data_IF_076497811867
#
_entry.id   IF_076497811867
#
_cell.length_a   1.000
_cell.length_b   1.000
_cell.length_c   1.000
_cell.angle_alpha   90.00
_cell.angle_beta   90.00
_cell.angle_gamma   90.00
#
_symmetry.space_group_name_H-M   'P 1'
#
loop_
_entity.id
_entity.type
_entity.pdbx_description
1 polymer ?
#
# COMPACT_ATOMS: atom_id res chain seq x y z
N UNK A 1 -46.59 -6.08 1.29
CA UNK A 1 -46.16 -4.71 2.01
C UNK A 1 -45.31 -4.72 2.81
N UNK A 2 -43.72 -4.24 3.08
CA UNK A 2 -43.02 -4.65 4.42
C UNK A 2 -43.40 -3.15 4.93
N UNK A 3 -42.72 -3.24 6.06
CA UNK A 3 -42.81 -1.91 7.12
C UNK A 3 -42.94 -0.50 6.96
N UNK A 4 -42.81 0.73 7.09
CA UNK A 4 -42.93 1.97 6.32
C UNK A 4 -41.55 2.46 6.59
N UNK A 5 -40.53 3.11 5.75
CA UNK A 5 -39.67 3.48 6.64
C UNK A 5 -39.61 5.26 6.16
N UNK A 6 -38.42 5.80 6.48
CA UNK A 6 -38.32 7.06 5.84
C UNK A 6 -37.26 7.16 4.83
N UNK A 7 -37.35 8.31 3.56
CA UNK A 7 -36.25 8.69 2.61
C UNK A 7 -34.89 8.27 3.44
N UNK A 8 -34.58 9.08 4.09
CA UNK A 8 -33.45 9.41 4.98
C UNK A 8 -32.78 8.18 5.70
N UNK A 9 -33.68 7.49 5.98
CA UNK A 9 -33.57 6.01 6.19
C UNK A 9 -32.70 5.07 5.45
N UNK A 10 -33.91 4.82 4.58
CA UNK A 10 -32.65 4.43 3.14
C UNK A 10 -31.87 4.73 2.86
N UNK A 11 -31.83 5.90 2.55
CA UNK A 11 -30.78 6.79 2.40
C UNK A 11 -29.16 6.42 2.97
N UNK A 12 -29.12 6.37 4.21
CA UNK A 12 -28.29 5.92 5.63
C UNK A 12 -27.76 4.36 5.43
N UNK A 13 -28.89 3.65 4.42
CA UNK A 13 -28.27 2.26 4.26
C UNK A 13 -26.97 2.45 3.40
N UNK A 14 -27.52 3.01 2.05
CA UNK A 14 -26.29 3.14 0.93
C UNK A 14 -25.11 4.02 1.60
N UNK A 15 -25.35 4.58 2.36
CA UNK A 15 -23.84 5.21 2.76
C UNK A 15 -23.27 4.84 3.64
N UNK A 16 -23.97 3.44 4.58
CA UNK A 16 -23.24 2.41 5.31
C UNK A 16 -22.29 1.74 4.45
N UNK A 17 -22.90 0.93 3.17
CA UNK A 17 -22.49 0.68 2.47
C UNK A 17 -20.83 1.59 1.72
N UNK A 18 -21.30 2.65 1.77
CA UNK A 18 -20.21 3.57 1.23
C UNK A 18 -18.94 3.77 1.88
N UNK A 19 -19.32 3.99 3.21
CA UNK A 19 -18.44 4.03 4.67
C UNK A 19 -17.58 3.39 4.73
N UNK A 20 -17.81 1.56 4.49
CA UNK A 20 -17.42 0.53 4.45
C UNK A 20 -16.24 0.43 3.79
N UNK A 21 -16.24 1.04 2.13
CA UNK A 21 -15.67 0.93 1.09
C UNK A 21 -14.44 1.87 1.37
N UNK A 22 -15.07 3.16 1.80
CA UNK A 22 -13.88 4.03 1.86
C UNK A 22 -12.86 3.50 3.16
N UNK A 23 -13.60 3.06 3.90
CA UNK A 23 -12.54 2.32 5.10
C UNK A 23 -11.48 1.07 4.58
N UNK A 24 -12.28 0.20 3.63
CA UNK A 24 -11.41 -0.95 3.07
C UNK A 24 -10.44 -0.01 1.41
N UNK A 25 -10.66 1.29 0.90
CA UNK A 25 -9.69 1.50 0.07
C UNK A 25 -8.75 2.27 1.06
N UNK A 26 -9.11 3.06 1.97
CA UNK A 26 -8.19 3.26 3.09
C UNK A 26 -6.97 2.41 3.81
N UNK A 27 -7.37 1.49 4.11
CA UNK A 27 -6.55 0.17 4.45
C UNK A 27 -5.71 -0.36 3.55
N UNK A 28 -6.07 -0.55 2.16
CA UNK A 28 -5.72 -0.72 0.80
C UNK A 28 -4.45 0.47 0.74
N UNK A 29 -4.57 1.41 0.75
CA UNK A 29 -3.53 2.43 0.57
C UNK A 29 -2.66 2.66 1.30
N UNK A 30 -2.96 2.11 2.81
CA UNK A 30 -1.99 2.62 4.41
C UNK A 30 -1.14 1.42 4.18
N UNK A 31 -1.87 -0.29 3.75
CA UNK A 31 -0.86 -1.23 3.53
C UNK A 31 -0.07 -1.58 2.31
N UNK A 32 -0.21 -0.47 1.07
CA UNK A 32 0.18 -0.41 -0.13
C UNK A 32 2.12 -0.19 0.75
N UNK A 33 2.76 -1.76 -0.08
CA UNK A 33 4.33 -1.65 0.14
C UNK A 33 5.22 -1.58 -1.11
N UNK A 34 6.31 -0.82 -1.43
CA UNK A 34 7.17 -0.62 -2.28
C UNK A 34 7.56 -1.49 -2.62
N UNK A 35 7.94 -1.78 -3.80
CA UNK A 35 8.78 -2.99 -4.88
C UNK A 35 10.28 -2.20 -3.86
N UNK A 36 11.16 -1.35 -4.50
CA UNK A 36 12.13 -0.91 -3.74
C UNK A 36 13.29 -1.20 -4.68
N UNK A 37 14.66 -1.81 -4.79
CA UNK A 37 15.84 -2.55 -5.71
C UNK A 37 15.56 -3.55 -5.17
N UNK A 38 15.15 -3.93 -6.32
CA UNK A 38 15.13 -6.12 -6.33
C UNK A 38 15.92 -6.74 -7.10
N UNK A 39 16.46 -5.93 -8.17
CA UNK A 39 17.33 -6.66 -9.32
C UNK A 39 16.58 -6.74 -10.22
N UNK A 40 16.95 -7.93 -11.09
CA UNK A 40 16.01 -8.82 -12.28
C UNK A 40 15.07 -10.30 -11.77
N UNK A 41 15.67 -10.52 -10.47
CA UNK A 41 15.07 -11.78 -10.41
C UNK A 41 14.46 -12.04 -8.60
N UNK A 42 14.87 -10.84 -8.05
CA UNK A 42 14.59 -10.37 -6.81
C UNK A 42 15.67 -10.65 -5.91
N UNK A 43 17.01 -11.42 -5.90
CA UNK A 43 18.34 -11.29 -5.16
C UNK A 43 18.93 -10.38 -5.28
N UNK A 44 18.89 -8.98 -5.62
CA UNK A 44 19.84 -7.51 -5.53
C UNK A 44 21.19 -8.23 -6.27
N UNK A 45 21.50 -9.14 -6.77
CA UNK A 45 22.52 -9.50 -6.96
C UNK A 45 23.62 -8.04 -7.69
N UNK A 46 22.80 -7.17 -8.48
CA UNK A 46 23.58 -6.74 -9.20
C UNK A 46 24.00 -5.11 -8.52
N UNK A 47 23.33 -5.04 -7.44
CA UNK A 47 23.51 -3.85 -6.32
C UNK A 47 24.37 -4.83 -5.56
N UNK A 48 24.16 -5.71 -5.29
CA UNK A 48 25.64 -6.32 -4.71
C UNK A 48 27.35 -6.54 -5.01
N UNK A 49 26.86 -6.33 -6.30
CA UNK A 49 28.33 -6.37 -7.03
C UNK A 49 28.38 -4.94 -7.67
N UNK A 50 28.00 -4.05 -7.45
CA UNK A 50 28.22 -2.58 -7.51
C UNK A 50 28.50 -2.22 -6.21
N UNK A 51 28.23 -2.38 -5.03
CA UNK A 51 28.79 -2.45 -3.70
C UNK A 51 29.85 -3.49 -2.87
N UNK A 52 30.54 -4.08 -3.86
CA UNK A 52 31.87 -5.11 -3.66
C UNK A 52 31.34 -5.82 -2.85
N UNK A 53 29.87 -6.72 -2.39
CA UNK A 53 29.55 -6.95 -1.93
C UNK A 53 28.79 -6.68 -0.52
N UNK A 54 29.37 -5.38 0.05
CA UNK A 54 28.51 -4.71 0.75
C UNK A 54 27.15 -4.95 0.92
N UNK A 55 26.29 -6.18 1.89
CA UNK A 55 24.81 -5.92 1.90
C UNK A 55 23.90 -4.36 2.28
N UNK A 56 24.69 -4.16 3.90
CA UNK A 56 24.11 -3.16 4.83
C UNK A 56 24.15 -1.91 3.10
N UNK A 57 25.35 -1.83 2.14
CA UNK A 57 24.59 -0.62 1.70
C UNK A 57 23.27 -1.44 0.62
N UNK A 58 23.34 -2.30 0.50
CA UNK A 58 22.10 -2.57 -0.77
C UNK A 58 20.99 -2.47 0.20
N UNK A 59 20.81 -2.48 1.23
CA UNK A 59 19.45 -2.43 2.65
C UNK A 59 19.33 -0.98 2.43
N UNK A 60 20.52 -0.26 2.41
CA UNK A 60 20.44 1.17 2.29
C UNK A 60 19.99 2.10 1.42
N UNK A 61 20.30 1.62 0.44
CA UNK A 61 19.71 2.21 -1.17
C UNK A 61 18.53 1.59 -1.36
N UNK A 62 17.64 0.51 -1.10
CA UNK A 62 16.57 0.18 -0.77
C UNK A 62 15.55 0.87 0.27
N UNK A 63 16.07 1.15 1.16
CA UNK A 63 15.32 2.07 2.37
C UNK A 63 15.36 3.65 1.55
N UNK A 64 16.34 3.98 1.33
CA UNK A 64 16.47 5.23 0.78
C UNK A 64 15.54 5.82 -0.38
N UNK A 65 15.87 4.48 -1.59
CA UNK A 65 15.02 4.98 -2.95
C UNK A 65 13.31 5.06 -2.18
N UNK A 66 13.14 4.04 -1.38
CA UNK A 66 11.43 3.51 -0.45
C UNK A 66 10.64 4.94 0.12
N UNK A 67 11.72 5.46 1.10
CA UNK A 67 11.73 6.87 1.49
C UNK A 67 11.61 8.15 0.03
N UNK A 68 11.95 8.11 -0.25
CA UNK A 68 12.39 9.17 -1.49
C UNK A 68 10.71 9.27 -2.54
N UNK A 69 10.40 7.91 -2.24
CA UNK A 69 9.25 7.53 -3.40
C UNK A 69 7.82 8.13 -2.46
N UNK A 70 8.13 8.11 -1.13
CA UNK A 70 7.00 8.39 -0.14
C UNK A 70 6.28 7.32 0.43
N UNK A 71 6.81 6.34 0.12
CA UNK A 71 6.25 4.93 0.73
C UNK A 71 7.33 4.80 2.41
N UNK A 72 6.01 4.35 3.65
CA UNK A 72 6.50 3.59 4.25
C UNK A 72 7.56 2.70 4.64
#
# INVERSE_FOLDING_TARGET
>A
PAQLTTVGKRCCLWIQDLCMDLQNLKRVRDELRFRGVKGTTGTQASFLQLFEGDDQKVEQLDKMVTEKAGFK
#
